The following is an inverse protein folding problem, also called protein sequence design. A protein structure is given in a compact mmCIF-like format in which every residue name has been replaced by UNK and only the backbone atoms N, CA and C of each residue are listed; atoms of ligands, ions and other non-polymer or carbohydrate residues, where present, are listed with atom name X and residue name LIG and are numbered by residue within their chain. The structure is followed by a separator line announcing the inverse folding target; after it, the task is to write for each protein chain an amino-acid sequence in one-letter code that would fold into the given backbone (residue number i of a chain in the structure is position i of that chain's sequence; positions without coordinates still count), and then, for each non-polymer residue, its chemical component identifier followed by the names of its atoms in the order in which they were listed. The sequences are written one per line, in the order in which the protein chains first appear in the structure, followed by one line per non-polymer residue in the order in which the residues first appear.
data_IF_369674608530
#
_entry.id   IF_369674608530
#
_cell.length_a   1.000
_cell.length_b   1.000
_cell.length_c   1.000
_cell.angle_alpha   90.00
_cell.angle_beta   90.00
_cell.angle_gamma   90.00
#
_symmetry.space_group_name_H-M   'P 1'
#
loop_
_entity.id
_entity.type
_entity.pdbx_description
1 polymer ?
#
# COMPACT_ATOMS: atom_id res chain seq x y z
N UNK A 1 5.91 -10.14 7.59
CA UNK A 1 6.18 -9.10 6.39
C UNK A 1 7.61 -8.11 7.19
N UNK A 2 6.77 -7.42 7.49
CA UNK A 2 6.93 -6.25 8.17
C UNK A 2 7.61 -6.70 9.57
N UNK A 3 8.88 -6.93 10.35
CA UNK A 3 8.95 -7.22 11.45
C UNK A 3 9.36 -6.33 12.49
N UNK A 4 9.65 -4.77 12.16
CA UNK A 4 10.41 -4.47 13.07
C UNK A 4 8.44 -3.22 13.82
N UNK A 5 8.58 -3.44 15.26
CA UNK A 5 7.29 -2.59 15.60
C UNK A 5 7.18 -1.71 15.09
N UNK A 6 8.51 -0.79 15.40
CA UNK A 6 8.44 0.76 15.43
C UNK A 6 7.88 0.84 13.71
N UNK A 7 8.07 0.28 12.72
CA UNK A 7 7.32 0.31 11.48
C UNK A 7 5.66 0.35 11.53
N UNK A 8 5.16 -0.75 12.10
CA UNK A 8 3.58 -0.60 12.07
C UNK A 8 3.40 1.02 13.60
N UNK A 9 4.25 1.16 14.25
CA UNK A 9 3.86 2.60 14.76
C UNK A 9 3.80 3.72 13.94
N UNK A 10 4.42 4.05 12.91
CA UNK A 10 4.43 4.91 11.67
C UNK A 10 3.62 4.70 10.91
N UNK A 11 3.02 3.17 10.73
CA UNK A 11 2.06 2.81 9.90
C UNK A 11 0.62 3.62 10.59
N UNK A 12 0.39 3.45 11.91
CA UNK A 12 -0.25 3.73 12.75
C UNK A 12 -0.84 5.36 12.78
N UNK A 13 0.30 5.77 13.06
CA UNK A 13 0.03 7.21 13.07
C UNK A 13 -0.22 7.63 11.79
N UNK A 14 0.41 7.57 10.33
CA UNK A 14 -0.34 8.15 8.95
C UNK A 14 -1.48 7.27 9.27
N UNK A 15 -2.03 6.30 9.20
CA UNK A 15 -3.13 6.08 9.29
C UNK A 15 -4.71 7.01 9.98
N UNK A 16 -3.89 7.54 11.14
CA UNK A 16 -4.90 8.00 11.93
C UNK A 16 -4.69 9.67 11.67
N UNK A 17 -3.98 10.45 10.90
CA UNK A 17 -3.60 11.32 10.24
C UNK A 17 -4.54 11.34 8.89
N UNK A 18 -4.79 12.94 8.92
CA UNK A 18 -5.65 13.41 7.69
C UNK A 18 -5.12 12.98 6.09
N UNK A 19 -3.55 13.17 6.15
CA UNK A 19 -3.40 12.35 4.94
C UNK A 19 -3.55 11.19 4.28
N UNK A 20 -4.24 9.98 5.48
CA UNK A 20 -4.65 9.04 4.67
C UNK A 20 -5.91 8.88 4.09
N UNK A 21 -6.51 10.58 3.87
CA UNK A 21 -7.96 10.15 2.52
C UNK A 21 -7.92 9.59 1.55
N UNK A 22 -7.07 9.77 0.38
CA UNK A 22 -6.70 9.18 -0.67
C UNK A 22 -6.59 7.98 -0.55
N UNK A 23 -6.02 7.44 0.69
CA UNK A 23 -5.47 6.01 0.83
C UNK A 23 -7.19 5.34 0.69
N UNK A 24 -7.38 5.70 1.61
CA UNK A 24 -9.03 5.23 1.55
C UNK A 24 -9.67 4.76 0.55
N UNK A 25 -9.72 5.74 -0.52
CA UNK A 25 -10.24 5.94 -1.02
C UNK A 25 -9.80 5.07 -2.40
N UNK A 26 -8.11 4.62 -2.52
CA UNK A 26 -8.03 3.38 -3.44
C UNK A 26 -8.35 2.11 -2.68
N UNK A 27 -8.22 1.93 -1.74
CA UNK A 27 -8.78 0.80 -0.99
C UNK A 27 -9.86 0.76 -1.30
N UNK A 28 -11.02 1.25 -1.17
CA UNK A 28 -12.27 1.47 -1.46
C UNK A 28 -12.55 0.39 -2.66
N UNK A 29 -11.92 1.27 -3.81
CA UNK A 29 -11.73 0.45 -5.36
C UNK A 29 -10.94 -0.46 -5.13
N UNK A 30 -9.72 -0.88 -4.95
CA UNK A 30 -8.82 -1.54 -5.37
C UNK A 30 -8.93 -2.86 -4.66
N UNK A 31 -9.25 -3.00 -3.29
CA UNK A 31 -9.11 -3.97 -1.66
C UNK A 31 -10.73 -4.40 -1.56
N UNK A 32 -11.40 -3.21 -1.18
CA UNK A 32 -12.76 -3.64 -0.73
C UNK A 32 -13.55 -4.24 -1.84
N UNK A 33 -13.69 -3.69 -2.94
CA UNK A 33 -14.26 -3.73 -3.68
C UNK A 33 -15.53 -3.12 -3.51
N UNK A 34 -16.08 -1.89 -2.92
CA UNK A 34 -17.50 -1.34 -1.81
C UNK A 34 -17.10 0.40 -2.29
N UNK A 35 -18.60 0.80 -2.13
CA UNK A 35 -18.31 2.46 -2.29
C UNK A 35 -18.03 2.96 -0.71
N UNK A 36 -18.39 1.87 0.24
CA UNK A 36 -18.21 2.34 1.55
C UNK A 36 -16.97 1.67 2.45
N UNK A 37 -16.07 2.12 2.65
CA UNK A 37 -15.30 1.66 3.72
C UNK A 37 -15.55 0.98 4.48
N UNK A 38 -15.25 -0.53 4.64
CA UNK A 38 -15.41 -1.55 5.39
C UNK A 38 -14.30 -2.49 5.79
N UNK A 39 -13.83 -2.28 7.11
CA UNK A 39 -12.71 -2.43 7.44
C UNK A 39 -12.42 -4.11 7.36
N UNK A 40 -13.62 -4.86 7.97
CA UNK A 40 -13.68 -6.50 7.63
C UNK A 40 -13.01 -6.85 6.23
N UNK A 41 -13.71 -6.57 5.59
CA UNK A 41 -13.54 -7.02 3.80
C UNK A 41 -12.03 -6.11 3.45
N UNK A 42 -11.47 -5.04 3.89
CA UNK A 42 -10.18 -4.73 3.81
C UNK A 42 -9.21 -5.76 4.31
N UNK A 43 -8.80 -6.29 5.49
CA UNK A 43 -8.31 -7.52 6.07
C UNK A 43 -8.69 -8.64 5.19
N UNK A 44 -9.68 -9.14 5.73
CA UNK A 44 -10.00 -10.20 4.33
C UNK A 44 -9.23 -10.59 2.73
N UNK A 45 -9.94 -9.35 2.18
CA UNK A 45 -9.33 -8.80 0.85
C UNK A 45 -8.04 -9.07 0.95
N UNK A 46 -7.51 -8.09 2.01
CA UNK A 46 -5.51 -7.68 1.79
C UNK A 46 -5.14 -9.62 2.02
N UNK A 47 -5.71 -10.17 2.50
CA UNK A 47 -5.25 -11.56 2.51
C UNK A 47 -4.80 -12.50 1.59
N UNK A 48 -5.35 -12.18 0.05
CA UNK A 48 -5.29 -12.22 -0.95
C UNK A 48 -4.25 -11.94 -1.65
N UNK A 49 -3.53 -12.85 -2.31
CA UNK A 49 -2.32 -12.38 -3.19
C UNK A 49 -1.85 -10.83 -4.00
N UNK A 50 -3.20 -10.88 -4.72
CA UNK A 50 -3.53 -9.52 -5.73
C UNK A 50 -3.34 -8.78 -4.36
N UNK A 51 -4.74 -8.43 -3.75
CA UNK A 51 -4.94 -7.40 -3.79
C UNK A 51 -4.38 -7.04 -2.44
N UNK A 52 -3.47 -8.54 -1.69
CA UNK A 52 -2.77 -8.11 -0.39
C UNK A 52 -1.45 -6.84 -1.15
N UNK A 53 -1.18 -7.34 -2.28
CA UNK A 53 0.11 -6.39 -2.85
C UNK A 53 -0.49 -4.93 -2.95
N UNK A 54 -1.82 -4.56 -3.33
CA UNK A 54 -2.03 -3.52 -3.69
C UNK A 54 -2.52 -2.66 -2.00
N UNK A 55 -3.02 -3.56 -1.20
CA UNK A 55 -3.35 -2.88 -0.02
C UNK A 55 -2.03 -2.16 0.72
N UNK A 56 -0.79 -2.83 0.59
CA UNK A 56 0.18 -2.81 0.86
C UNK A 56 0.98 -1.80 0.49
N UNK A 57 1.07 -1.88 -0.86
CA UNK A 57 1.61 -0.92 -1.87
C UNK A 57 1.13 0.47 -2.41
N UNK A 58 -0.51 0.51 -1.97
CA UNK A 58 -1.19 1.87 -2.14
C UNK A 58 -1.05 2.67 -0.36
N UNK A 59 -0.61 1.63 0.43
CA UNK A 59 -0.12 2.56 2.45
C UNK A 59 0.76 3.24 1.97
N UNK A 60 2.11 2.28 1.22
CA UNK A 60 3.48 2.91 1.08
C UNK A 60 3.62 3.73 -0.01
N UNK A 61 2.94 3.69 -1.10
CA UNK A 61 3.00 4.95 -1.67
C UNK A 61 2.29 6.30 -1.64
N UNK A 62 1.24 5.96 -0.45
CA UNK A 62 0.66 7.40 -0.12
C UNK A 62 1.60 7.95 1.47
N UNK A 63 2.22 7.24 1.83
CA UNK A 63 3.28 6.90 2.87
C UNK A 63 4.47 7.79 2.70
N UNK A 64 4.89 7.64 1.11
CA UNK A 64 5.94 7.95 0.74
C UNK A 64 5.84 9.60 0.07
N UNK A 65 4.07 9.78 -0.57
CA UNK A 65 4.39 10.85 -0.97
C UNK A 65 3.56 12.13 0.07
N UNK A 66 2.60 11.67 1.00
CA UNK A 66 2.24 12.61 2.10
C UNK A 66 2.90 12.81 3.35
N UNK A 67 3.65 11.19 3.69
CA UNK A 67 4.14 11.30 4.53
C UNK A 67 5.54 12.40 6.05
N UNK A 68 5.80 12.19 6.54
CA UNK A 68 7.12 12.73 7.10
C UNK A 68 7.67 12.02 6.75
N UNK A 69 9.24 13.05 7.39
CA UNK A 69 10.50 11.53 6.90
C UNK A 69 10.47 10.27 7.50
N UNK A 70 9.96 9.96 8.83
CA UNK A 70 9.73 8.82 9.10
C UNK A 70 8.81 7.52 8.62
N UNK A 71 7.54 8.09 8.29
CA UNK A 71 7.04 7.75 7.42
C UNK A 71 7.22 7.42 5.76
N UNK A 72 8.32 8.47 5.22
CA UNK A 72 8.51 7.94 4.31
C UNK A 72 9.67 6.95 4.37
N UNK A 73 10.53 6.79 5.15
CA UNK A 73 11.84 5.88 5.52
C UNK A 73 10.75 4.25 5.57
N UNK A 74 9.78 4.25 6.21
CA UNK A 74 8.92 3.27 6.84
C UNK A 74 8.78 2.57 5.48
N UNK A 75 7.97 3.12 4.67
CA UNK A 75 7.24 3.30 3.21
C UNK A 75 8.05 2.37 2.61
N UNK A 76 9.60 2.95 2.22
CA UNK A 76 10.48 2.11 1.61
C UNK A 76 10.86 0.92 1.98
N UNK A 77 10.37 0.49 3.54
CA UNK A 77 11.02 -0.86 3.85
C UNK A 77 9.67 -1.60 3.50
N UNK A 78 8.50 -1.08 3.74
CA UNK A 78 7.44 -1.95 2.72
C UNK A 78 7.48 -2.38 1.81
N UNK A 79 8.16 -1.55 0.81
CA UNK A 79 8.07 -1.67 -0.66
C UNK A 79 9.24 -2.53 -0.83
N UNK A 80 10.25 -2.82 -0.29
CA UNK A 80 11.17 -3.47 -0.49
C UNK A 80 10.72 -5.02 -0.08
N UNK A 81 10.16 -5.13 1.23
CA UNK A 81 9.75 -6.41 1.42
C UNK A 81 8.47 -6.81 0.54
N UNK A 82 7.76 -5.98 -0.27
CA UNK A 82 6.93 -6.49 -1.40
C UNK A 82 7.72 -7.21 -2.47
N UNK A 83 8.27 -6.09 -2.65
CA UNK A 83 9.41 -6.78 -3.70
C UNK A 83 9.97 -8.40 -3.92
N UNK A 84 10.41 -8.52 -2.68
CA UNK A 84 11.19 -9.99 -1.90
C UNK A 84 10.18 -10.82 -1.92
N UNK A 85 8.68 -10.53 -1.39
CA UNK A 85 7.34 -11.34 -1.58
C UNK A 85 6.73 -11.85 -2.59
N UNK A 86 6.67 -10.49 -3.62
CA UNK A 86 5.64 -11.17 -4.35
C UNK A 86 6.28 -10.68 -5.79
N UNK A 87 7.61 -10.33 -5.72
CA UNK A 87 8.24 -10.32 -7.28
C UNK A 87 7.89 -9.08 -7.76
N UNK A 88 6.89 -8.52 -7.36
CA UNK A 88 6.46 -6.66 -8.13
C UNK A 88 7.38 -5.75 -7.47
N UNK A 89 7.54 -4.71 -8.41
CA UNK A 89 8.96 -3.55 -8.08
C UNK A 89 7.44 -2.24 -8.93
N UNK A 90 7.10 -1.93 -7.71
CA UNK A 90 6.04 -0.74 -8.26
C UNK A 90 6.93 0.67 -7.77
N UNK A 91 7.57 1.03 -8.61
CA UNK A 91 8.73 2.61 -7.56
C UNK A 91 7.59 3.11 -6.57
N UNK A 92 8.33 3.76 -5.78
CA UNK A 92 7.20 4.92 -5.02
C UNK A 92 6.95 6.25 -5.46
N UNK A 93 6.17 6.81 -5.44
CA UNK A 93 6.19 7.98 -6.02
C UNK A 93 5.05 8.25 -7.32
N UNK A 94 4.97 6.90 -7.89
CA UNK A 94 4.15 6.42 -8.94
C UNK A 94 2.81 7.09 -9.05
N UNK A 95 2.21 7.70 -10.00
CA UNK A 95 1.11 8.35 -9.75
C UNK A 95 -0.14 7.33 -10.62
N UNK A 96 -0.25 6.19 -10.03
CA UNK A 96 -1.64 5.60 -10.67
C UNK A 96 -2.92 5.86 -10.05
N UNK A 97 -3.97 5.98 -11.11
CA UNK A 97 -5.02 6.05 -10.51
C UNK A 97 -5.86 5.19 -9.93
N UNK A 98 -7.39 5.46 -9.48
CA UNK A 98 -8.14 4.21 -9.03
C UNK A 98 -8.30 3.19 -9.84
N UNK A 99 -8.15 1.42 -8.98
CA UNK A 99 -8.57 0.48 -9.73
C UNK A 99 -7.74 -0.13 -10.60
N UNK A 100 -6.56 0.47 -10.02
CA UNK A 100 -5.43 -0.58 -10.47
C UNK A 100 -5.45 -2.08 -10.47
N UNK A 101 -5.27 -2.60 -11.28
CA UNK A 101 -5.23 -4.66 -11.02
C UNK A 101 -4.04 -5.23 -11.97
N UNK A 102 -3.36 -6.09 -11.25
CA UNK A 102 -2.16 -7.22 -11.16
C UNK A 102 -2.55 -8.49 -11.08
N UNK A 103 -3.02 -8.58 -12.68
CA UNK A 103 -3.18 -10.03 -12.75
C UNK A 103 -1.77 -11.29 -12.45
N UNK A 104 -0.95 -10.82 -13.18
CA UNK A 104 0.39 -11.65 -12.46
C UNK A 104 1.41 -10.23 -11.67
N UNK A 105 2.07 -10.82 -10.38
CA UNK A 105 2.98 -10.20 -9.74
C UNK A 105 3.95 -10.32 -10.22
N UNK A 106 4.61 -11.45 -10.61
CA UNK A 106 6.06 -11.82 -10.58
C UNK A 106 6.44 -11.48 -12.07
N UNK A 107 7.72 -10.52 -12.16
CA UNK A 107 8.36 -9.85 -13.24
C UNK A 107 8.09 -8.48 -13.50
N UNK A 108 6.99 -7.65 -12.53
CA UNK A 108 6.15 -6.77 -12.93
C UNK A 108 7.20 -5.81 -12.38
N UNK A 109 7.60 -4.61 -13.44
CA UNK A 109 8.66 -3.67 -12.89
C UNK A 109 7.44 -1.69 -12.84
N UNK A 110 7.78 -0.92 -12.47
CA UNK A 110 7.15 0.03 -12.56
C UNK A 110 7.97 1.12 -12.51
N UNK A 111 8.53 1.92 -12.44
CA UNK A 111 9.40 2.98 -12.44
C UNK A 111 8.31 4.42 -12.03
N UNK A 112 8.50 4.58 -10.68
CA UNK A 112 8.08 6.10 -10.34
C UNK A 112 9.02 7.17 -10.10
N UNK A 113 8.12 8.24 -10.72
CA UNK A 113 8.36 9.71 -11.40
C UNK A 113 7.66 10.75 -10.70
#
# INVERSE_FOLDING_TARGET
MIKNPLAYFHIATFLLSAKSRNLSEYWKAEVIMRDKFVLHRLIRNGMQRQRGFLMWWRLANEMFISGNKKQRKCAIKIKNALMERYGCDIGLGARIGKGLVLPHHAGIVIHGN
#
